data_IF_623354639050
#
_entry.id   IF_623354639050
#
_cell.length_a   1.000
_cell.length_b   1.000
_cell.length_c   1.000
_cell.angle_alpha   90.00
_cell.angle_beta   90.00
_cell.angle_gamma   90.00
#
_symmetry.space_group_name_H-M   'P 1'
#
loop_
_entity.id
_entity.type
_entity.pdbx_description
1 polymer ?
#
# COMPACT_ATOMS: atom_id res chain seq x y z
N UNK A 1 -9.28 19.46 -33.63
CA UNK A 1 -8.37 18.44 -34.43
C UNK A 1 -9.28 16.96 -33.21
N UNK A 2 -9.22 16.18 -34.36
CA UNK A 2 -10.33 14.65 -34.00
C UNK A 2 -9.37 13.52 -33.45
N UNK A 3 -9.70 13.41 -32.26
CA UNK A 3 -9.42 12.23 -31.46
C UNK A 3 -9.58 10.77 -32.35
N UNK A 4 -8.64 10.17 -32.15
CA UNK A 4 -8.41 8.87 -33.18
C UNK A 4 -9.47 8.21 -32.21
N UNK A 5 -10.26 7.67 -31.84
CA UNK A 5 -11.32 6.87 -31.14
C UNK A 5 -10.61 5.18 -31.72
N UNK A 6 -9.95 4.85 -31.13
CA UNK A 6 -9.20 3.99 -31.69
C UNK A 6 -8.03 3.36 -30.64
N UNK A 7 -8.20 4.28 -29.76
CA UNK A 7 -7.38 3.64 -28.51
C UNK A 7 -7.58 2.65 -27.46
N UNK A 8 -7.09 1.62 -27.25
CA UNK A 8 -7.39 0.55 -26.61
C UNK A 8 -7.33 0.56 -25.06
N UNK A 9 -6.66 1.80 -24.42
CA UNK A 9 -6.22 2.72 -23.13
C UNK A 9 -5.12 1.77 -22.42
N UNK A 10 -4.54 0.68 -23.65
CA UNK A 10 -2.79 -0.24 -23.16
C UNK A 10 -1.95 0.92 -23.97
N UNK A 11 -0.59 0.63 -23.21
CA UNK A 11 0.63 1.05 -23.66
C UNK A 11 0.77 0.23 -25.01
N UNK A 12 1.51 1.29 -25.83
CA UNK A 12 1.96 0.44 -26.84
C UNK A 12 2.68 -0.89 -27.24
N UNK A 13 3.19 -1.16 -26.26
CA UNK A 13 3.69 -2.34 -26.16
C UNK A 13 2.86 -3.41 -25.99
N UNK A 14 1.58 -3.34 -25.11
CA UNK A 14 0.67 -3.89 -24.94
C UNK A 14 -0.39 -4.01 -26.09
N UNK A 15 -0.43 -3.00 -26.67
CA UNK A 15 -1.14 -2.76 -28.11
C UNK A 15 -0.49 -3.66 -29.23
N UNK A 16 0.91 -3.85 -29.64
CA UNK A 16 1.78 -4.72 -30.02
C UNK A 16 1.25 -6.25 -29.42
N UNK A 17 1.18 -6.42 -28.24
CA UNK A 17 0.89 -7.84 -28.05
C UNK A 17 -0.22 -8.52 -28.33
N UNK A 18 -1.50 -7.18 -28.11
CA UNK A 18 -2.89 -7.58 -28.19
C UNK A 18 -3.01 -7.55 -29.90
N UNK A 19 -2.39 -7.16 -30.59
CA UNK A 19 -2.38 -7.38 -32.04
C UNK A 19 -1.80 -8.86 -32.29
N UNK A 20 -0.62 -9.04 -31.76
CA UNK A 20 -0.08 -10.27 -32.37
C UNK A 20 -1.18 -11.00 -31.48
N UNK A 21 -1.64 -11.35 -30.49
CA UNK A 21 -2.78 -12.12 -30.12
C UNK A 21 -4.04 -12.99 -30.79
N UNK A 22 -4.59 -10.96 -31.15
CA UNK A 22 -5.38 -11.55 -31.97
C UNK A 22 -5.36 -11.99 -33.60
N UNK A 23 -3.97 -11.59 -34.27
CA UNK A 23 -3.59 -12.30 -35.39
C UNK A 23 -3.85 -13.95 -35.14
N UNK A 24 -3.02 -14.07 -34.16
CA UNK A 24 -2.81 -15.86 -33.81
C UNK A 24 -4.31 -16.33 -33.16
N UNK A 25 -5.50 -15.94 -33.10
CA UNK A 25 -6.91 -15.84 -32.44
C UNK A 25 -7.08 -16.15 -33.98
N UNK A 26 -7.03 -15.39 -34.79
CA UNK A 26 -7.48 -15.49 -36.04
C UNK A 26 -6.68 -16.76 -36.77
N UNK A 27 -5.54 -16.71 -36.83
CA UNK A 27 -4.86 -17.98 -37.78
C UNK A 27 -5.51 -19.40 -36.76
N UNK A 28 -5.75 -19.59 -35.97
CA UNK A 28 -6.46 -20.46 -35.02
C UNK A 28 -8.38 -20.73 -35.50
N UNK A 29 -8.78 -19.25 -35.57
CA UNK A 29 -10.48 -19.98 -36.32
C UNK A 29 -10.14 -20.17 -37.32
N UNK A 30 -9.34 -19.76 -38.63
CA UNK A 30 -8.61 -20.40 -39.69
C UNK A 30 -8.63 -21.82 -39.68
N UNK A 31 -7.78 -22.42 -38.66
CA UNK A 31 -7.33 -23.72 -38.76
C UNK A 31 -8.44 -24.62 -38.46
N UNK A 32 -9.33 -24.05 -37.16
CA UNK A 32 -10.64 -24.48 -36.75
C UNK A 32 -11.75 -25.35 -38.11
N UNK A 33 -11.45 -23.57 -38.46
CA UNK A 33 -12.48 -23.82 -39.53
C UNK A 33 -12.43 -24.86 -41.00
N UNK A 34 -10.87 -25.31 -40.98
CA UNK A 34 -10.69 -26.12 -42.28
C UNK A 34 -10.83 -27.23 -41.74
N UNK A 35 -10.37 -27.69 -40.24
CA UNK A 35 -10.57 -29.11 -39.40
C UNK A 35 -12.26 -29.26 -39.65
N UNK A 36 -12.96 -28.15 -39.40
CA UNK A 36 -14.41 -28.29 -39.15
C UNK A 36 -14.82 -29.03 -40.88
N UNK A 37 -14.53 -27.80 -41.93
CA UNK A 37 -14.71 -28.48 -43.28
C UNK A 37 -13.80 -29.79 -43.59
N UNK A 38 -12.63 -30.32 -43.34
CA UNK A 38 -12.60 -31.46 -44.04
C UNK A 38 -12.94 -32.55 -43.16
N UNK A 39 -13.77 -32.59 -42.06
CA UNK A 39 -14.54 -33.57 -41.00
C UNK A 39 -16.11 -33.62 -41.81
N UNK A 40 -16.67 -32.28 -42.06
CA UNK A 40 -17.40 -32.21 -42.73
C UNK A 40 -17.33 -33.10 -44.32
N UNK A 41 -16.52 -32.62 -45.17
CA UNK A 41 -16.21 -33.24 -45.91
C UNK A 41 -16.02 -34.36 -46.37
N UNK A 42 -15.22 -35.06 -45.42
CA UNK A 42 -15.02 -36.41 -45.02
C UNK A 42 -16.57 -37.39 -44.68
N UNK A 43 -17.17 -36.73 -44.19
CA UNK A 43 -18.77 -37.01 -43.81
C UNK A 43 -19.45 -37.41 -44.74
N UNK A 44 -19.04 -35.81 -46.11
CA UNK A 44 -20.09 -36.40 -47.01
C UNK A 44 -19.38 -36.97 -47.99
N UNK A 45 -18.41 -37.21 -48.31
CA UNK A 45 -17.79 -38.22 -49.45
C UNK A 45 -17.32 -39.68 -48.73
N UNK A 46 -17.66 -40.56 -47.04
CA UNK A 46 -17.55 -41.41 -46.75
C UNK A 46 -19.31 -41.84 -47.11
N UNK A 47 -20.16 -40.96 -47.21
CA UNK A 47 -21.51 -41.72 -46.77
C UNK A 47 -22.67 -41.18 -48.22
N UNK A 48 -22.41 -39.97 -48.89
CA UNK A 48 -23.04 -39.42 -49.80
C UNK A 48 -22.87 -40.60 -51.21
N UNK A 49 -21.50 -41.09 -51.34
CA UNK A 49 -20.60 -41.27 -52.64
C UNK A 49 -21.15 -42.69 -53.01
N UNK A 50 -21.88 -43.61 -51.49
CA UNK A 50 -21.85 -45.34 -51.50
C UNK A 50 -23.38 -45.69 -51.99
N UNK A 51 -24.39 -44.72 -52.02
CA UNK A 51 -26.02 -45.39 -51.97
C UNK A 51 -27.13 -44.33 -52.83
N UNK A 52 -27.43 -44.61 -53.82
CA UNK A 52 -27.60 -44.29 -55.21
C UNK A 52 -29.56 -43.68 -54.65
N UNK A 53 -29.77 -44.36 -53.92
CA UNK A 53 -31.39 -44.68 -53.18
C UNK A 53 -31.46 -44.38 -51.69
N UNK A 54 -31.46 -43.53 -51.33
CA UNK A 54 -31.79 -43.11 -50.41
C UNK A 54 -33.27 -43.24 -49.75
N UNK A 55 -33.43 -43.97 -48.69
CA UNK A 55 -34.73 -44.01 -47.47
C UNK A 55 -34.76 -42.51 -46.66
N UNK A 56 -36.11 -42.32 -46.10
CA UNK A 56 -36.42 -40.71 -45.67
C UNK A 56 -35.62 -41.30 -44.13
N UNK A 57 -35.75 -42.21 -43.63
CA UNK A 57 -35.27 -42.78 -42.45
C UNK A 57 -33.41 -42.58 -41.95
N UNK A 58 -33.03 -43.28 -43.42
CA UNK A 58 -31.27 -43.47 -43.39
C UNK A 58 -31.27 -41.91 -43.61
N UNK A 59 -31.76 -41.08 -44.28
CA UNK A 59 -31.29 -39.33 -43.93
C UNK A 59 -31.42 -38.69 -42.84
N UNK A 60 -32.42 -38.92 -41.90
CA UNK A 60 -32.41 -38.79 -41.07
C UNK A 60 -31.58 -39.25 -39.26
N UNK A 61 -31.17 -40.63 -39.67
CA UNK A 61 -29.83 -41.25 -39.05
C UNK A 61 -28.71 -40.24 -39.50
N UNK A 62 -28.53 -40.40 -40.74
CA UNK A 62 -27.10 -39.56 -41.37
C UNK A 62 -27.20 -38.39 -40.93
N UNK A 63 -28.24 -37.30 -40.63
CA UNK A 63 -28.57 -36.34 -40.25
C UNK A 63 -28.00 -36.59 -38.74
N UNK A 64 -28.55 -37.38 -37.84
CA UNK A 64 -28.11 -37.42 -36.12
C UNK A 64 -26.59 -37.29 -36.38
N UNK A 65 -26.27 -38.43 -37.04
CA UNK A 65 -24.69 -38.83 -37.09
C UNK A 65 -23.65 -37.43 -37.23
N UNK A 66 -24.19 -36.57 -38.30
CA UNK A 66 -23.54 -35.63 -38.17
C UNK A 66 -23.60 -34.38 -37.80
N UNK A 67 -24.59 -34.52 -36.89
CA UNK A 67 -24.93 -33.65 -35.90
C UNK A 67 -24.31 -34.11 -34.64
N UNK A 68 -23.64 -35.52 -34.38
CA UNK A 68 -23.01 -35.95 -33.65
C UNK A 68 -21.32 -35.95 -33.08
N UNK A 69 -21.01 -35.87 -34.77
CA UNK A 69 -19.84 -35.44 -35.29
C UNK A 69 -18.91 -33.78 -35.42
N UNK A 70 -20.33 -33.08 -36.00
CA UNK A 70 -20.19 -31.73 -36.09
C UNK A 70 -19.87 -31.15 -34.43
N UNK A 71 -20.93 -31.93 -33.06
CA UNK A 71 -21.04 -31.35 -31.77
C UNK A 71 -19.44 -31.52 -30.96
N UNK A 72 -19.14 -32.88 -31.60
CA UNK A 72 -17.85 -32.95 -31.25
C UNK A 72 -16.77 -32.70 -31.54
N UNK A 73 -16.53 -32.05 -32.83
CA UNK A 73 -15.71 -31.11 -33.17
C UNK A 73 -15.93 -29.87 -32.54
N UNK A 74 -16.80 -29.04 -32.40
CA UNK A 74 -16.66 -27.78 -31.56
C UNK A 74 -16.28 -27.96 -30.44
N UNK A 75 -16.79 -28.62 -29.66
CA UNK A 75 -16.41 -29.50 -27.97
C UNK A 75 -14.78 -29.52 -28.10
N UNK A 76 -14.55 -29.88 -28.76
CA UNK A 76 -12.67 -30.25 -29.02
C UNK A 76 -12.69 -28.52 -29.49
N UNK A 77 -12.84 -28.22 -30.08
CA UNK A 77 -12.29 -26.36 -30.76
C UNK A 77 -12.25 -25.63 -29.57
N UNK A 78 -13.26 -25.96 -28.89
CA UNK A 78 -14.08 -24.79 -27.71
C UNK A 78 -12.63 -24.59 -26.12
N UNK A 79 -12.74 -26.38 -26.11
CA UNK A 79 -12.23 -26.73 -24.93
C UNK A 79 -10.55 -26.73 -25.62
N UNK A 80 -9.93 -26.42 -26.73
CA UNK A 80 -8.68 -26.18 -27.19
C UNK A 80 -8.87 -24.56 -26.96
N UNK A 81 -9.40 -23.46 -27.02
CA UNK A 81 -9.72 -22.49 -26.74
C UNK A 81 -9.81 -22.01 -25.41
N UNK A 82 -10.33 -22.72 -25.40
CA UNK A 82 -10.37 -22.23 -23.28
C UNK A 82 -8.72 -23.11 -22.65
N UNK A 83 -8.05 -23.85 -23.23
CA UNK A 83 -7.02 -24.49 -22.74
C UNK A 83 -5.74 -23.59 -23.10
N UNK A 84 -5.97 -22.78 -24.73
CA UNK A 84 -5.05 -21.54 -24.89
C UNK A 84 -5.32 -20.96 -24.35
N UNK A 85 -6.43 -20.05 -23.99
CA UNK A 85 -6.12 -19.00 -23.45
C UNK A 85 -5.78 -19.02 -21.60
N UNK A 86 -6.14 -20.09 -20.76
CA UNK A 86 -5.46 -20.73 -19.39
C UNK A 86 -4.53 -20.37 -19.34
N UNK A 87 -3.17 -21.02 -20.57
CA UNK A 87 -2.20 -20.91 -20.62
C UNK A 87 -1.56 -19.57 -21.16
N UNK A 88 -2.30 -18.80 -21.40
CA UNK A 88 -1.70 -16.94 -21.87
C UNK A 88 -1.82 -16.52 -20.51
N UNK A 89 -3.02 -16.94 -19.92
CA UNK A 89 -2.96 -16.19 -18.25
C UNK A 89 -2.02 -16.32 -17.56
N UNK A 90 -1.69 -17.92 -17.33
CA UNK A 90 -0.77 -18.44 -16.95
C UNK A 90 0.59 -17.30 -16.91
N UNK A 91 1.01 -17.66 -18.59
CA UNK A 91 2.06 -16.53 -18.58
C UNK A 91 2.51 -15.07 -18.57
N UNK A 92 0.96 -14.87 -18.53
CA UNK A 92 1.07 -13.69 -17.89
C UNK A 92 0.95 -13.02 -16.23
N UNK A 93 1.06 -14.09 -15.70
CA UNK A 93 0.80 -14.30 -13.98
C UNK A 93 2.06 -14.34 -13.66
N UNK A 94 2.71 -15.30 -14.92
CA UNK A 94 4.50 -15.85 -14.45
C UNK A 94 5.17 -14.14 -14.69
N UNK A 95 5.14 -13.45 -15.49
CA UNK A 95 5.81 -12.34 -15.92
C UNK A 95 5.24 -11.34 -14.38
N UNK A 96 3.90 -11.07 -14.34
CA UNK A 96 3.98 -10.22 -12.99
C UNK A 96 4.21 -10.51 -11.78
N UNK A 97 4.57 -12.01 -11.85
CA UNK A 97 5.01 -12.49 -10.58
C UNK A 97 6.73 -12.08 -10.45
N UNK A 98 7.50 -12.14 -11.51
CA UNK A 98 8.91 -11.42 -11.86
C UNK A 98 8.63 -9.93 -11.25
N UNK A 99 7.63 -9.66 -11.41
CA UNK A 99 7.64 -7.74 -11.10
C UNK A 99 7.12 -7.69 -9.79
N UNK A 100 7.16 -8.55 -9.04
CA UNK A 100 5.93 -8.79 -7.90
C UNK A 100 4.85 -7.99 -7.59
N UNK A 101 4.01 -8.02 -9.07
CA UNK A 101 2.92 -7.31 -8.69
C UNK A 101 1.84 -7.91 -8.76
N UNK A 102 0.61 -8.23 -8.24
CA UNK A 102 -0.71 -8.85 -8.09
C UNK A 102 -1.42 -8.12 -9.00
N UNK A 103 -2.01 -8.78 -9.76
CA UNK A 103 -2.41 -8.64 -11.32
C UNK A 103 -4.09 -9.42 -10.72
N UNK A 104 -5.08 -8.37 -10.63
CA UNK A 104 -6.63 -8.88 -10.02
C UNK A 104 -7.55 -8.76 -11.80
N UNK A 105 -7.56 -9.77 -12.35
CA UNK A 105 -8.60 -9.65 -13.91
C UNK A 105 -9.57 -9.30 -12.96
N UNK A 106 -10.20 -8.45 -13.26
CA UNK A 106 -11.78 -8.04 -13.48
C UNK A 106 -12.82 -9.01 -14.29
N UNK A 107 -13.45 -9.87 -13.94
CA UNK A 107 -14.56 -10.92 -14.75
C UNK A 107 -15.67 -10.12 -15.31
N UNK A 108 -16.04 -9.10 -14.77
CA UNK A 108 -17.43 -8.48 -15.29
C UNK A 108 -17.14 -7.61 -16.44
N UNK A 109 -15.79 -7.20 -16.86
CA UNK A 109 -15.25 -6.25 -17.79
C UNK A 109 -15.26 -7.15 -19.31
N UNK A 110 -14.96 -8.85 -18.96
CA UNK A 110 -15.18 -9.55 -20.41
C UNK A 110 -16.40 -9.38 -20.99
N UNK A 111 -17.48 -9.22 -20.75
CA UNK A 111 -18.65 -9.14 -20.72
C UNK A 111 -19.27 -8.00 -21.67
N UNK A 112 -18.28 -7.17 -20.95
CA UNK A 112 -18.87 -5.64 -22.36
C UNK A 112 -18.78 -5.72 -23.24
N UNK A 113 -19.89 -5.69 -24.00
CA UNK A 113 -20.23 -5.84 -25.36
C UNK A 113 -19.36 -4.33 -26.25
N UNK A 114 -19.30 -3.33 -25.67
CA UNK A 114 -18.49 -2.58 -26.00
C UNK A 114 -16.92 -2.28 -26.27
N UNK A 115 -16.52 -3.22 -25.26
CA UNK A 115 -15.13 -3.63 -25.43
C UNK A 115 -14.95 -4.58 -26.36
N UNK A 116 -16.21 -5.65 -26.36
CA UNK A 116 -16.02 -6.88 -27.23
C UNK A 116 -16.11 -5.87 -28.84
N UNK A 117 -17.31 -4.78 -29.38
CA UNK A 117 -16.92 -4.21 -30.39
C UNK A 117 -15.98 -3.59 -30.91
N UNK A 118 -15.14 -2.88 -30.14
CA UNK A 118 -14.03 -2.24 -29.80
C UNK A 118 -12.88 -3.19 -30.54
N UNK A 119 -12.68 -4.40 -29.99
CA UNK A 119 -11.70 -5.27 -30.21
C UNK A 119 -12.06 -6.04 -31.83
N UNK A 120 -13.83 -5.98 -31.96
CA UNK A 120 -14.10 -5.91 -33.46
C UNK A 120 -13.34 -5.62 -34.63
N UNK A 121 -13.96 -4.21 -34.06
CA UNK A 121 -13.70 -2.73 -34.88
C UNK A 121 -12.27 -2.67 -35.10
N UNK A 122 -11.24 -3.24 -33.94
CA UNK A 122 -9.98 -3.26 -33.88
C UNK A 122 -8.93 -4.63 -35.29
N UNK A 123 -10.18 -5.48 -34.66
CA UNK A 123 -9.82 -6.58 -36.13
C UNK A 123 -10.28 -6.47 -37.47
N UNK A 124 -11.28 -5.37 -37.80
CA UNK A 124 -11.72 -5.10 -39.26
C UNK A 124 -10.76 -4.73 -39.68
N UNK A 125 -10.39 -3.49 -39.18
CA UNK A 125 -9.10 -2.51 -38.98
C UNK A 125 -7.91 -3.02 -39.54
N UNK A 126 -7.58 -4.18 -38.61
CA UNK A 126 -6.05 -4.94 -38.96
C UNK A 126 -6.50 -6.01 -40.16
N UNK A 127 -7.51 -6.40 -40.28
CA UNK A 127 -7.73 -7.59 -41.59
C UNK A 127 -8.10 -6.56 -43.18
N UNK A 128 -8.49 -5.54 -43.04
CA UNK A 128 -8.99 -4.65 -44.24
C UNK A 128 -7.32 -4.17 -44.55
N UNK A 129 -6.17 -3.80 -43.39
CA UNK A 129 -4.81 -3.61 -44.16
C UNK A 129 -4.12 -4.88 -44.93
N UNK A 130 -4.64 -6.17 -44.30
CA UNK A 130 -3.69 -7.43 -44.96
C UNK A 130 -4.30 -7.26 -46.56
N UNK A 131 -5.87 -7.65 -46.51
CA UNK A 131 -6.23 -7.72 -47.81
C UNK A 131 -5.70 -6.26 -48.94
N UNK A 132 -5.58 -5.24 -48.82
CA UNK A 132 -4.72 -4.38 -49.79
C UNK A 132 -3.61 -4.44 -49.83
N UNK A 133 -2.82 -5.38 -48.97
CA UNK A 133 -1.25 -6.19 -49.31
C UNK A 133 -1.58 -7.42 -50.35
N UNK A 134 -2.36 -8.33 -50.23
CA UNK A 134 -2.56 -9.24 -51.04
C UNK A 134 -2.37 -9.04 -52.59
N UNK A 135 -1.94 -8.35 -53.34
CA UNK A 135 -1.99 -7.92 -54.71
C UNK A 135 -0.15 -7.61 -55.44
N UNK A 136 0.47 -7.38 -54.18
CA UNK A 136 2.01 -6.76 -54.67
C UNK A 136 2.83 -7.46 -53.58
N UNK A 137 4.01 -8.61 -54.51
CA UNK A 137 4.64 -8.63 -53.28
C UNK A 137 5.16 -10.12 -53.06
N UNK A 138 5.12 -11.64 -54.28
CA UNK A 138 5.67 -12.52 -54.06
C UNK A 138 7.37 -12.30 -54.37
N UNK A 139 7.79 -11.18 -54.74
CA UNK A 139 9.61 -10.42 -55.21
C UNK A 139 9.37 -9.53 -54.18
N UNK A 140 9.67 -9.66 -53.08
CA UNK A 140 10.81 -9.35 -51.77
C UNK A 140 11.53 -9.93 -51.48
N UNK A 141 12.49 -10.59 -51.89
CA UNK A 141 13.88 -11.47 -51.73
C UNK A 141 14.18 -10.29 -50.54
N UNK A 142 14.14 -11.07 -49.12
CA UNK A 142 15.04 -10.08 -48.41
C UNK A 142 15.67 -9.07 -48.56
N UNK A 143 14.73 -7.89 -48.07
CA UNK A 143 15.50 -6.99 -47.79
C UNK A 143 16.76 -6.82 -46.80
N UNK A 144 18.12 -6.78 -46.99
CA UNK A 144 19.15 -6.59 -45.85
C UNK A 144 18.29 -5.60 -44.86
N UNK A 145 18.53 -6.14 -43.75
CA UNK A 145 18.17 -5.89 -42.30
C UNK A 145 18.94 -4.46 -43.01
N UNK A 146 18.17 -3.63 -42.89
CA UNK A 146 19.11 -2.09 -42.84
C UNK A 146 18.83 -1.54 -41.11
N UNK A 147 19.68 -2.23 -40.83
CA UNK A 147 19.59 -1.90 -39.06
C UNK A 147 19.47 0.40 -38.37
N UNK A 148 19.45 0.68 -40.13
CA UNK A 148 18.95 2.17 -40.06
C UNK A 148 17.49 2.29 -39.45
N UNK A 149 16.79 1.85 -39.02
CA UNK A 149 15.32 2.25 -39.05
C UNK A 149 15.28 1.73 -37.38
N UNK A 150 15.79 0.34 -36.81
CA UNK A 150 15.26 -0.32 -35.46
C UNK A 150 16.56 0.67 -34.99
N UNK A 151 17.63 0.97 -35.49
CA UNK A 151 18.75 1.80 -34.45
C UNK A 151 17.75 2.66 -34.44
N UNK A 152 17.34 3.97 -35.43
CA UNK A 152 17.20 5.36 -35.04
C UNK A 152 16.07 5.15 -33.87
N UNK A 153 15.04 3.90 -33.84
CA UNK A 153 14.29 3.98 -32.77
C UNK A 153 14.96 3.30 -31.44
N UNK A 154 15.67 2.61 -31.90
CA UNK A 154 16.61 2.34 -30.39
C UNK A 154 16.98 3.68 -29.95
N UNK A 155 17.68 4.19 -30.71
CA UNK A 155 18.55 5.64 -30.45
C UNK A 155 17.11 6.52 -30.09
N UNK A 156 16.50 6.48 -30.32
CA UNK A 156 15.05 7.86 -30.27
C UNK A 156 15.32 7.07 -28.83
N UNK A 157 14.43 5.90 -28.45
CA UNK A 157 14.67 5.31 -27.04
C UNK A 157 15.27 5.60 -26.01
N UNK A 158 16.68 5.36 -26.24
CA UNK A 158 18.25 5.57 -25.52
C UNK A 158 18.23 7.20 -25.51
N UNK A 159 18.11 8.08 -25.89
CA UNK A 159 17.82 9.40 -26.04
C UNK A 159 16.58 9.79 -24.89
N UNK A 160 15.43 9.19 -24.75
CA UNK A 160 14.42 9.42 -24.11
C UNK A 160 14.59 8.81 -22.73
N UNK A 161 15.32 7.15 -22.64
CA UNK A 161 15.42 6.76 -21.42
C UNK A 161 16.95 7.73 -21.25
N UNK A 162 17.57 8.26 -21.61
CA UNK A 162 18.92 8.85 -21.26
C UNK A 162 18.56 10.72 -20.41
N UNK A 163 17.23 11.09 -21.49
CA UNK A 163 16.63 12.50 -20.94
C UNK A 163 16.18 11.54 -19.66
N UNK A 164 14.98 10.71 -19.23
CA UNK A 164 14.76 10.73 -18.34
C UNK A 164 15.44 9.96 -16.95
N UNK A 165 16.93 9.76 -17.49
CA UNK A 165 17.88 9.19 -15.90
C UNK A 165 18.18 10.91 -16.03
N UNK A 166 18.49 11.73 -16.67
CA UNK A 166 19.32 12.53 -16.12
C UNK A 166 17.88 13.96 -15.54
N UNK A 167 16.94 13.90 -15.53
CA UNK A 167 15.87 14.03 -14.77
C UNK A 167 15.97 13.42 -13.61
N UNK A 168 15.94 12.26 -13.45
CA UNK A 168 15.86 11.10 -12.61
C UNK A 168 17.15 11.95 -11.58
N UNK A 169 18.33 11.80 -12.26
CA UNK A 169 19.65 12.04 -11.42
C UNK A 169 19.52 14.04 -10.93
N UNK A 170 18.84 14.80 -11.20
CA UNK A 170 18.56 16.38 -11.07
C UNK A 170 17.71 16.22 -9.95
N UNK A 171 16.80 15.32 -10.02
CA UNK A 171 15.95 14.74 -8.67
C UNK A 171 16.56 13.96 -7.41
N UNK A 172 16.95 13.80 -7.54
CA UNK A 172 18.29 12.76 -7.13
C UNK A 172 18.98 13.48 -6.19
N UNK A 173 19.70 14.57 -7.12
CA UNK A 173 20.51 15.83 -6.44
C UNK A 173 20.21 16.72 -5.49
N UNK A 174 18.64 16.86 -5.86
CA UNK A 174 17.77 17.96 -5.13
C UNK A 174 17.13 17.52 -3.91
N UNK A 175 17.36 16.20 -3.93
CA UNK A 175 16.58 15.40 -2.41
C UNK A 175 17.93 14.90 -1.40
N UNK A 176 19.17 14.90 -2.28
CA UNK A 176 20.36 14.47 -1.34
C UNK A 176 20.49 15.92 -0.60
N UNK A 177 20.42 17.41 -1.35
CA UNK A 177 20.66 18.71 -1.28
C UNK A 177 19.75 19.08 -0.15
N UNK A 178 18.59 18.46 -0.03
CA UNK A 178 17.60 18.55 0.55
C UNK A 178 17.37 17.74 2.03
N UNK A 179 17.78 16.88 1.91
CA UNK A 179 18.66 16.22 2.95
C UNK A 179 19.35 16.23 3.86
N UNK A 180 20.80 16.94 3.18
CA UNK A 180 21.80 17.23 4.28
C UNK A 180 21.36 18.64 4.49
N UNK A 181 20.29 19.52 3.97
CA UNK A 181 19.91 20.69 4.79
C UNK A 181 19.22 20.24 6.25
N UNK A 182 18.32 19.44 5.97
CA UNK A 182 17.40 18.94 6.80
C UNK A 182 18.29 17.99 8.15
N UNK A 183 19.20 17.45 7.95
CA UNK A 183 20.24 16.93 8.81
C UNK A 183 21.42 17.94 9.35
N UNK A 184 21.76 18.58 8.82
CA UNK A 184 22.34 19.94 9.66
C UNK A 184 21.18 20.77 10.75
N UNK A 185 20.05 21.22 10.16
CA UNK A 185 18.90 21.34 10.95
C UNK A 185 18.78 20.66 12.16
N UNK A 186 18.09 19.65 12.01
CA UNK A 186 18.56 18.80 13.21
C UNK A 186 20.09 18.71 14.26
N UNK A 187 20.91 18.63 13.52
CA UNK A 187 21.95 18.78 14.43
C UNK A 187 22.21 20.20 15.22
N UNK A 188 21.28 20.90 14.63
CA UNK A 188 21.59 22.50 14.98
C UNK A 188 20.38 22.59 16.28
N UNK A 189 19.48 21.72 15.63
CA UNK A 189 18.37 21.98 16.92
C UNK A 189 18.63 20.92 18.05
N UNK A 190 19.19 19.78 18.02
CA UNK A 190 20.03 18.89 18.93
C UNK A 190 20.32 19.68 19.71
N UNK A 191 21.86 20.18 19.24
CA UNK A 191 22.74 21.30 19.83
C UNK A 191 21.82 22.25 20.84
N UNK A 192 20.97 23.11 20.26
CA UNK A 192 19.98 24.17 21.25
C UNK A 192 19.34 23.54 21.95
N UNK A 193 19.04 22.29 21.95
CA UNK A 193 18.29 21.44 23.20
C UNK A 193 19.43 21.15 24.14
N UNK A 194 20.22 20.85 23.83
CA UNK A 194 21.12 19.87 24.44
C UNK A 194 21.68 21.23 25.38
N UNK A 195 21.99 22.26 24.80
CA UNK A 195 22.19 23.47 25.70
C UNK A 195 21.59 23.94 26.61
N UNK A 196 20.14 24.33 26.10
CA UNK A 196 18.86 24.63 26.77
C UNK A 196 19.33 23.79 27.92
N UNK A 197 18.92 22.13 28.08
CA UNK A 197 18.92 21.02 29.17
C UNK A 197 20.12 21.46 30.03
N UNK A 198 20.88 22.07 29.56
CA UNK A 198 22.53 21.80 30.49
C UNK A 198 22.49 23.86 31.47
N UNK A 199 21.15 24.76 30.87
CA UNK A 199 21.41 25.70 31.57
C UNK A 199 20.10 25.84 32.10
N UNK A 200 19.71 24.70 31.98
CA UNK A 200 17.97 24.70 32.87
C UNK A 200 18.45 23.79 34.15
N UNK A 201 19.15 22.84 34.00
CA UNK A 201 20.04 21.65 35.00
C UNK A 201 20.70 22.65 36.20
N UNK A 202 21.37 23.44 35.27
CA UNK A 202 22.69 24.48 36.57
C UNK A 202 21.58 25.63 37.18
N UNK A 203 20.42 25.98 36.39
CA UNK A 203 19.58 26.90 37.28
C UNK A 203 18.62 26.67 38.18
N UNK A 204 18.74 25.18 37.97
CA UNK A 204 17.59 24.16 38.83
C UNK A 204 18.48 23.87 40.14
N UNK A 205 19.58 23.39 39.61
CA UNK A 205 20.96 23.49 41.39
C UNK A 205 21.07 24.50 41.90
N UNK A 206 21.27 25.68 41.26
CA UNK A 206 21.59 26.65 42.08
C UNK A 206 20.03 27.40 42.36
N UNK A 207 18.72 27.22 42.42
CA UNK A 207 17.58 27.36 43.13
C UNK A 207 17.63 26.61 44.26
N UNK A 208 17.59 25.14 43.97
CA UNK A 208 17.57 24.17 44.89
C UNK A 208 18.63 24.35 46.15
N UNK A 209 20.00 25.35 45.81
CA UNK A 209 20.91 25.67 46.96
C UNK A 209 20.33 26.62 47.87
N UNK A 210 20.16 27.98 46.85
CA UNK A 210 19.38 29.03 47.34
C UNK A 210 17.80 28.71 48.04
N UNK A 211 17.27 27.71 48.03
CA UNK A 211 16.13 27.46 49.06
C UNK A 211 16.38 26.69 50.15
N UNK A 212 17.52 25.71 50.40
CA UNK A 212 17.92 25.38 51.09
C UNK A 212 18.72 26.27 52.10
N UNK A 213 19.25 27.63 51.76
CA UNK A 213 19.80 28.68 52.17
C UNK A 213 18.60 29.20 52.86
N UNK A 214 17.59 29.51 52.51
CA UNK A 214 16.45 30.17 52.94
C UNK A 214 15.90 29.40 54.21
N UNK A 215 15.68 28.06 53.69
CA UNK A 215 15.46 26.99 55.08
C UNK A 215 16.19 27.10 56.17
N UNK A 216 17.07 27.26 55.95
CA UNK A 216 18.37 27.27 56.84
C UNK A 216 17.86 28.63 57.67
N UNK A 217 18.08 29.55 57.26
CA UNK A 217 18.22 31.08 57.51
C UNK A 217 16.68 31.37 58.21
N UNK A 218 15.24 30.88 57.79
CA UNK A 218 13.90 30.49 58.53
C UNK A 218 14.19 29.98 60.03
N UNK A 219 14.97 28.56 59.56
CA UNK A 219 14.71 27.46 60.73
C UNK A 219 15.83 28.45 62.07
N UNK A 220 17.12 29.23 61.97
CA UNK A 220 17.82 29.92 62.56
C UNK A 220 17.11 30.76 62.96
N UNK A 221 15.93 31.77 62.50
CA UNK A 221 15.20 32.81 63.05
C UNK A 221 14.29 32.78 63.45
N UNK A 222 13.54 31.96 63.39
CA UNK A 222 12.42 30.96 63.83
C UNK A 222 12.90 30.17 65.65
N UNK A 223 14.10 29.91 65.18
CA UNK A 223 14.97 29.32 66.71
C UNK A 223 15.13 30.79 67.61
N UNK A 224 16.33 31.44 66.95
CA UNK A 224 16.20 33.09 67.90
C UNK A 224 14.84 33.90 68.02
N UNK A 225 13.92 33.68 67.62
CA UNK A 225 12.29 34.43 68.10
C UNK A 225 11.93 33.65 68.85
N UNK A 226 11.96 32.06 69.01
CA UNK A 226 11.49 31.30 70.18
C UNK A 226 12.46 31.98 71.16
N UNK A 227 13.60 32.09 71.43
CA UNK A 227 14.82 32.41 72.35
C UNK A 227 14.27 33.65 72.73
N UNK A 228 13.89 35.01 71.94
CA UNK A 228 13.64 36.26 72.39
C UNK A 228 12.47 36.34 73.14
N UNK A 229 11.24 35.34 72.84
CA UNK A 229 9.83 35.12 72.83
C UNK A 229 9.82 34.39 74.77
N UNK A 230 10.35 33.66 75.29
CA UNK A 230 10.68 33.14 76.34
C UNK A 230 11.84 34.05 77.44
N UNK A 231 12.35 34.77 76.64
CA UNK A 231 13.09 35.90 77.47
C UNK A 231 12.06 37.45 77.41
N UNK A 232 10.74 37.52 77.12
CA UNK A 232 10.62 38.53 77.05
C UNK A 232 9.81 38.48 78.73
N UNK A 233 9.77 39.48 79.17
CA UNK A 233 9.77 39.32 80.88
C UNK A 233 7.98 39.48 80.95
N UNK A 234 7.07 39.34 79.80
CA UNK A 234 5.77 39.21 80.13
C UNK A 234 5.47 37.89 80.04
N UNK A 235 6.53 37.03 79.28
CA UNK A 235 6.31 35.54 78.99
C UNK A 235 6.35 35.06 80.36
N UNK A 236 7.66 35.20 81.00
CA UNK A 236 8.50 34.93 82.24
C UNK A 236 7.34 35.39 83.72
N UNK A 237 7.20 36.41 83.29
CA UNK A 237 5.64 36.79 84.37
C UNK A 237 4.62 35.94 84.47
N UNK A 238 4.06 35.85 83.35
CA UNK A 238 3.16 34.83 82.92
C UNK A 238 2.96 33.28 83.50
N UNK A 239 4.25 32.84 82.79
CA UNK A 239 4.65 31.71 83.37
C UNK A 239 4.65 31.55 84.86
N UNK A 240 5.57 32.52 85.40
CA UNK A 240 5.72 32.46 87.14
C UNK A 240 4.63 32.42 87.50
N UNK A 241 3.72 33.08 86.95
CA UNK A 241 2.22 33.43 88.43
C UNK A 241 1.14 31.79 87.92
N UNK A 242 1.36 31.27 86.29
CA UNK A 242 0.93 30.02 86.50
C UNK A 242 1.02 29.21 86.76
N UNK A 243 2.99 28.99 87.23
CA UNK A 243 3.16 27.79 88.40
C UNK A 243 2.76 28.40 89.74
N UNK A 244 2.76 29.70 90.46
CA UNK A 244 2.42 30.17 91.27
C UNK A 244 1.08 29.74 91.68
N UNK A 245 -0.06 29.58 90.49
CA UNK A 245 -1.31 29.28 90.83
C UNK A 245 -1.62 27.79 90.70
N UNK A 246 -0.49 27.22 89.94
CA UNK A 246 -0.78 25.86 90.52
C UNK A 246 -0.57 24.86 91.33
N UNK A 247 0.89 25.41 92.12
CA UNK A 247 1.15 25.33 93.75
C UNK A 247 -0.06 25.28 94.06
N UNK A 248 -0.61 26.46 94.01
CA UNK A 248 -1.69 27.16 94.81
C UNK A 248 -3.35 26.00 95.16
N UNK A 249 -3.42 25.60 93.68
CA UNK A 249 -4.64 24.54 92.87
C UNK A 249 -3.81 23.01 93.48
N UNK A 250 -2.86 22.79 94.10
CA UNK A 250 -2.20 21.65 94.19
C UNK A 250 -2.15 21.66 95.71
N UNK A 251 -2.40 22.62 96.63
CA UNK A 251 -1.93 22.57 97.91
C UNK A 251 -3.59 22.57 98.48
N UNK A 252 -4.30 23.73 97.59
CA UNK A 252 -6.10 23.61 98.18
C UNK A 252 -6.39 21.63 97.61
N UNK A 253 -5.83 21.17 96.90
CA UNK A 253 -6.43 19.65 96.70
C UNK A 253 -5.66 18.95 97.44
N UNK A 254 -4.71 19.15 98.02
CA UNK A 254 -4.26 18.20 99.16
C UNK A 254 -5.20 18.52 100.53
N UNK A 255 -5.11 19.93 100.46
CA UNK A 255 -5.82 20.51 102.11
C UNK A 255 -7.55 19.83 101.77
N UNK A 256 -7.98 19.52 100.66
CA UNK A 256 -9.47 19.54 100.59
C UNK A 256 -9.14 17.46 100.46
N UNK A 257 -8.30 16.69 100.27
CA UNK A 257 -8.23 15.49 100.41
C UNK A 257 -7.41 14.96 101.95
N UNK A 258 -6.76 15.97 102.36
CA UNK A 258 -6.74 15.56 104.22
C UNK A 258 -8.19 15.97 104.75
N UNK A 259 -8.59 16.64 104.78
CA UNK A 259 -10.12 17.11 105.25
C UNK A 259 -11.12 15.74 104.88
N UNK A 260 -11.25 15.46 103.85
CA UNK A 260 -11.73 14.36 103.15
C UNK A 260 -11.18 12.95 104.13
N UNK A 261 -10.16 12.70 104.75
CA UNK A 261 -9.52 12.10 105.38
C UNK A 261 -9.97 11.58 106.65
N UNK A 262 -9.91 13.18 107.34
CA UNK A 262 -10.78 13.38 108.51
C UNK A 262 -11.91 13.52 108.99
N UNK A 263 -12.85 13.61 107.97
CA UNK A 263 -14.18 13.14 107.98
C UNK A 263 -14.66 11.60 107.95
N UNK A 264 -13.67 10.76 107.85
CA UNK A 264 -13.83 9.63 107.50
C UNK A 264 -13.30 8.88 108.89
N UNK A 265 -12.69 9.80 109.93
CA UNK A 265 -12.36 9.40 111.37
C UNK A 265 -13.62 9.55 112.51
N UNK A 266 -14.44 10.27 111.86
CA UNK A 266 -15.51 10.66 112.87
C UNK A 266 -16.68 10.09 112.93
N UNK A 267 -17.25 8.91 112.20
CA UNK A 267 -18.43 8.39 111.98
C UNK A 267 -17.76 6.86 112.48
#
# INVERSE_FOLDING_TARGET
MASSSTDLGVNEHHEEIIRHYVRFSGEQKIVGLRSFHAAADDFKNQRLSDEEMMTANEVHEFLNEFIDILEKEFEQELTHQYRVNALLIKQLFQQAEQWFLKLNPNFDQLENRRLIDLIRDYEQQNLSKIKAKGNKQANALMDPINDTKSTILLKTEIQRLQQSNDHLKQRLSKYEKDDELLNQQLEETTRLISNKEETFSQKLESNEKRLKEIQQALLLAENELEKKFNQTNTYINMKRIIEQKNHQIRALRQQLTGDNDKEEDED
#
